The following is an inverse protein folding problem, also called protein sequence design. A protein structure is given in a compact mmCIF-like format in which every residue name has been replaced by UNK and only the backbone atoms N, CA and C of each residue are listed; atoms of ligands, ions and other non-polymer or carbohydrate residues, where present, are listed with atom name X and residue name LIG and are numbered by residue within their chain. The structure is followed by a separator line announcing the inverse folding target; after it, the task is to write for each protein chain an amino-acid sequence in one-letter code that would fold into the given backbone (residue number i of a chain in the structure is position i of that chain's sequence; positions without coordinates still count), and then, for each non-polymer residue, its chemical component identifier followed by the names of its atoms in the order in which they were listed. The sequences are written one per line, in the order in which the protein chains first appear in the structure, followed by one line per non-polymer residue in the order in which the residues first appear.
data_IF_520590142427
#
_entry.id   IF_520590142427
#
_cell.length_a   1.000
_cell.length_b   1.000
_cell.length_c   1.000
_cell.angle_alpha   90.00
_cell.angle_beta   90.00
_cell.angle_gamma   90.00
#
_symmetry.space_group_name_H-M   'P 1'
#
loop_
_entity.id
_entity.type
_entity.pdbx_description
1 polymer ?
#
# COMPACT_ATOMS: atom_id res chain seq x y z
N UNK A 1 11.55 -4.40 -10.35
CA UNK A 1 12.85 -4.46 -9.99
C UNK A 1 13.51 -4.28 -8.94
N UNK A 2 12.69 -4.41 -7.95
CA UNK A 2 13.38 -4.25 -6.41
C UNK A 2 13.37 -5.55 -5.83
N UNK A 3 12.46 -6.74 -6.23
CA UNK A 3 12.54 -8.07 -5.57
C UNK A 3 13.65 -8.57 -6.65
N UNK A 4 14.24 -8.38 -7.48
CA UNK A 4 14.84 -8.92 -8.38
C UNK A 4 15.99 -8.71 -7.86
N UNK A 5 16.50 -7.45 -7.78
CA UNK A 5 17.94 -7.41 -6.84
C UNK A 5 18.12 -7.79 -6.05
N UNK A 6 17.10 -7.64 -4.65
CA UNK A 6 17.37 -8.56 -3.34
C UNK A 6 17.73 -9.78 -3.81
N UNK A 7 16.97 -10.60 -4.80
CA UNK A 7 16.79 -12.28 -5.14
C UNK A 7 18.87 -12.28 -5.88
N UNK A 8 18.74 -11.13 -6.84
CA UNK A 8 20.46 -11.44 -7.20
C UNK A 8 21.28 -11.13 -5.99
N UNK A 9 21.31 -10.42 -5.21
CA UNK A 9 21.87 -10.12 -3.94
C UNK A 9 22.19 -11.59 -2.62
N UNK A 10 21.32 -12.92 -3.56
CA UNK A 10 21.09 -13.99 -2.61
C UNK A 10 20.65 -13.98 -1.42
N UNK A 11 19.47 -12.93 -1.22
CA UNK A 11 18.73 -13.17 -0.36
C UNK A 11 16.93 -13.86 -0.10
N UNK A 12 16.58 -14.37 0.76
CA UNK A 12 15.55 -15.06 0.22
C UNK A 12 14.06 -14.00 0.16
N UNK A 13 13.74 -13.87 -1.18
CA UNK A 13 12.72 -13.01 -1.69
C UNK A 13 11.29 -13.19 -0.46
N UNK A 14 11.09 -14.25 0.01
CA UNK A 14 10.11 -14.20 1.21
C UNK A 14 10.20 -13.17 2.20
N UNK A 15 11.66 -12.56 2.69
CA UNK A 15 12.19 -11.90 3.54
C UNK A 15 11.78 -10.25 3.16
N UNK A 16 11.25 -10.29 2.07
CA UNK A 16 11.33 -9.20 1.36
C UNK A 16 9.91 -8.38 1.63
N UNK A 17 9.58 -7.83 2.36
CA UNK A 17 8.33 -6.90 2.85
C UNK A 17 8.58 -5.30 1.98
N UNK A 18 7.63 -5.32 1.17
CA UNK A 18 7.44 -3.83 0.25
C UNK A 18 5.79 -3.10 0.98
N UNK A 19 6.00 -1.78 1.48
CA UNK A 19 5.01 -1.43 1.55
C UNK A 19 5.06 0.32 1.65
N UNK A 20 3.86 0.30 0.32
CA UNK A 20 3.79 1.65 -0.88
C UNK A 20 3.06 2.40 1.33
N UNK A 21 4.08 3.97 1.39
CA UNK A 21 3.42 4.97 2.32
C UNK A 21 3.06 5.94 1.66
N UNK A 22 1.63 6.98 2.19
CA UNK A 22 0.79 8.04 1.94
C UNK A 22 0.21 7.80 0.44
N UNK A 23 -0.44 6.31 0.22
CA UNK A 23 -0.81 6.21 -1.31
C UNK A 23 -2.23 6.94 -1.58
N UNK A 24 -2.56 7.51 -1.82
CA UNK A 24 -4.57 8.01 -2.32
C UNK A 24 -4.52 7.07 -3.15
N UNK A 25 -5.64 6.67 -2.91
CA UNK A 25 -6.34 4.91 -3.09
C UNK A 25 -7.43 5.04 -4.29
N UNK A 26 -6.74 4.13 -5.25
CA UNK A 26 -8.30 4.50 -6.35
C UNK A 26 -7.78 2.33 -6.89
N UNK A 27 -9.06 2.10 -7.32
CA UNK A 27 -9.22 0.62 -7.31
C UNK A 27 -8.26 0.23 -8.25
N UNK A 28 -7.74 0.83 -9.31
CA UNK A 28 -6.93 0.35 -10.27
C UNK A 28 -5.00 0.42 -9.68
N UNK A 29 -5.09 0.98 -8.43
CA UNK A 29 -3.77 1.50 -7.74
C UNK A 29 -3.67 -0.03 -6.80
N UNK A 30 -4.81 -0.02 -6.17
CA UNK A 30 -4.70 -1.82 -5.11
C UNK A 30 -4.95 -2.67 -5.85
N UNK A 31 -5.43 -2.64 -6.66
CA UNK A 31 -5.01 -3.92 -8.29
C UNK A 31 -4.03 -3.99 -8.87
N UNK A 32 -3.18 -2.69 -9.28
CA UNK A 32 -1.81 -2.93 -9.55
C UNK A 32 -0.64 -3.13 -8.43
N UNK A 33 -0.60 -2.79 -7.07
CA UNK A 33 0.06 -3.51 -5.94
C UNK A 33 -0.59 -5.31 -5.61
N UNK A 34 -1.53 -5.86 -5.79
CA UNK A 34 -1.94 -6.98 -5.74
C UNK A 34 -1.68 -7.68 -6.82
N UNK A 35 -1.11 -7.22 -7.84
CA UNK A 35 -0.60 -7.83 -9.31
C UNK A 35 1.20 -7.65 -8.60
N UNK A 36 1.40 -6.97 -8.02
CA UNK A 36 3.12 -6.81 -7.70
C UNK A 36 3.26 -7.94 -6.27
N UNK A 37 2.34 -8.71 -6.00
CA UNK A 37 2.47 -9.23 -4.52
C UNK A 37 2.86 -8.47 -3.15
N UNK A 38 2.09 -6.73 -3.19
CA UNK A 38 2.03 -6.36 -2.17
C UNK A 38 1.19 -6.76 -1.34
N UNK A 39 1.77 -7.24 -0.29
CA UNK A 39 0.08 -7.30 1.02
C UNK A 39 -0.19 -6.17 1.72
N UNK A 40 0.69 -4.86 1.70
CA UNK A 40 0.38 -3.95 2.72
C UNK A 40 0.70 -2.56 1.90
N UNK A 41 -0.49 -1.64 2.47
CA UNK A 41 -0.35 -0.35 1.71
C UNK A 41 -0.83 0.54 2.75
N UNK A 42 -0.25 1.68 3.25
CA UNK A 42 -0.40 2.82 4.20
C UNK A 42 -1.38 3.89 3.63
N UNK A 43 -2.11 4.21 3.36
CA UNK A 43 -2.87 4.91 2.66
C UNK A 43 -2.87 6.64 3.49
N UNK A 44 -3.10 7.34 2.94
CA UNK A 44 -3.05 8.61 3.07
C UNK A 44 -4.16 9.67 3.62
N UNK A 45 -4.03 9.85 4.77
CA UNK A 45 -5.08 10.69 5.45
C UNK A 45 -5.13 12.32 4.78
N UNK A 46 -5.99 12.88 4.72
CA UNK A 46 -6.08 14.17 4.53
C UNK A 46 -5.59 15.04 5.85
N UNK A 47 -5.30 16.45 5.33
CA UNK A 47 -4.41 17.28 6.60
C UNK A 47 -6.08 17.74 7.32
N UNK A 48 -6.91 17.15 7.45
CA UNK A 48 -8.38 17.86 7.56
C UNK A 48 -8.37 17.63 9.34
N UNK A 49 -9.79 18.40 9.55
CA UNK A 49 -10.79 18.23 10.94
C UNK A 49 -10.66 17.06 11.29
N UNK A 50 -11.14 16.07 12.44
CA UNK A 50 -11.26 14.90 12.78
C UNK A 50 -12.79 14.34 12.39
N UNK A 51 -13.71 15.66 11.95
CA UNK A 51 -14.94 14.55 11.09
C UNK A 51 -14.76 14.76 9.84
N UNK A 52 -13.60 15.17 9.30
CA UNK A 52 -13.73 14.75 7.80
C UNK A 52 -13.19 13.45 7.66
N UNK A 53 -11.72 13.32 9.12
CA UNK A 53 -10.34 12.29 8.54
C UNK A 53 -11.40 11.08 8.85
N UNK A 54 -12.59 11.02 9.87
CA UNK A 54 -13.35 9.70 10.18
C UNK A 54 -13.77 9.09 9.43
N UNK A 55 -14.75 10.67 7.98
CA UNK A 55 -15.30 10.10 7.03
C UNK A 55 -14.55 9.73 6.08
N UNK A 56 -13.25 10.28 5.88
CA UNK A 56 -12.16 9.08 4.80
C UNK A 56 -11.78 8.18 5.28
N UNK A 57 -11.48 7.67 6.10
CA UNK A 57 -11.40 6.63 7.38
C UNK A 57 -12.86 5.08 6.80
N UNK A 58 -14.10 5.50 6.93
CA UNK A 58 -15.36 5.39 6.74
C UNK A 58 -15.18 5.04 5.01
N UNK A 59 -14.76 5.84 4.18
CA UNK A 59 -14.50 5.54 2.71
C UNK A 59 -13.15 4.21 2.35
N UNK A 60 -12.75 4.40 3.18
CA UNK A 60 -11.15 3.98 2.69
C UNK A 60 -11.33 2.05 3.12
N UNK A 61 -12.99 2.24 4.18
CA UNK A 61 -13.60 0.45 4.29
C UNK A 61 -13.95 -0.62 2.95
N UNK A 62 -14.09 0.45 2.10
CA UNK A 62 -14.10 -0.38 1.13
C UNK A 62 -13.11 -1.38 0.16
N UNK A 63 -11.77 -0.90 0.49
CA UNK A 63 -10.30 -1.51 0.12
C UNK A 63 -10.02 -2.73 1.31
N UNK A 64 -11.16 -2.92 2.50
CA UNK A 64 -10.78 -3.92 3.51
C UNK A 64 -11.60 -5.13 3.05
#
# INVERSE_FOLDING_TARGET
MLRQVWETAGRDPKSLQVVPYAVQPSPGKMSHYTDLGIEEVVLQLPSASKPEVLRTLDQFAQYL
#
